data_IF_228763919705
#
_entry.id   IF_228763919705
#
_cell.length_a   1.000
_cell.length_b   1.000
_cell.length_c   1.000
_cell.angle_alpha   90.00
_cell.angle_beta   90.00
_cell.angle_gamma   90.00
#
_symmetry.space_group_name_H-M   'P 1'
#
loop_
_entity.id
_entity.type
_entity.pdbx_description
1 polymer ?
#
# COMPACT_ATOMS: atom_id res chain seq x y z
N UNK A 1 -14.64 44.67 51.27
CA UNK A 1 -14.93 43.12 49.88
C UNK A 1 -15.67 43.06 49.63
N UNK A 2 -16.03 43.12 48.19
CA UNK A 2 -16.37 42.28 47.36
C UNK A 2 -16.09 41.32 46.24
N UNK A 3 -15.66 40.26 46.37
CA UNK A 3 -15.54 39.35 45.55
C UNK A 3 -15.97 39.46 43.78
N UNK A 4 -15.75 39.74 42.75
CA UNK A 4 -15.92 40.05 41.39
C UNK A 4 -16.31 38.63 40.69
N UNK A 5 -17.59 38.44 40.63
CA UNK A 5 -18.51 37.44 40.60
C UNK A 5 -18.56 37.20 39.02
N UNK A 6 -17.72 38.17 37.95
CA UNK A 6 -17.84 38.19 36.64
C UNK A 6 -17.42 37.14 35.75
N UNK A 7 -16.16 36.48 36.13
CA UNK A 7 -15.22 36.07 35.35
C UNK A 7 -15.44 34.34 35.31
N UNK A 8 -16.41 33.70 35.82
CA UNK A 8 -16.41 32.40 35.58
C UNK A 8 -17.09 31.77 34.59
N UNK A 9 -18.14 32.48 34.42
CA UNK A 9 -19.62 32.08 32.87
C UNK A 9 -18.48 32.30 31.76
N UNK A 10 -18.20 32.88 31.49
CA UNK A 10 -16.97 33.20 30.02
C UNK A 10 -16.32 32.03 29.59
N UNK A 11 -15.54 31.70 30.79
CA UNK A 11 -14.86 30.50 30.90
C UNK A 11 -15.33 29.03 30.45
N UNK A 12 -16.69 28.74 31.20
CA UNK A 12 -17.37 27.72 31.14
C UNK A 12 -18.33 27.87 29.54
N UNK A 13 -18.72 28.71 29.34
CA UNK A 13 -19.28 29.16 27.97
C UNK A 13 -18.06 28.42 26.66
N UNK A 14 -17.58 28.99 26.82
CA UNK A 14 -15.95 29.24 25.94
C UNK A 14 -15.35 27.38 25.79
N UNK A 15 -15.07 26.99 27.00
CA UNK A 15 -14.67 25.33 27.07
C UNK A 15 -16.30 24.15 26.25
N UNK A 16 -17.44 25.25 26.90
CA UNK A 16 -18.54 23.87 26.01
C UNK A 16 -18.68 23.96 24.50
N UNK A 17 -18.14 25.45 24.04
CA UNK A 17 -18.07 25.86 22.35
C UNK A 17 -16.82 24.38 22.18
N UNK A 18 -15.69 25.11 23.00
CA UNK A 18 -14.33 24.25 22.39
C UNK A 18 -15.06 22.73 22.26
N UNK A 19 -15.67 21.97 23.05
CA UNK A 19 -16.11 20.61 23.00
C UNK A 19 -17.10 20.14 22.13
N UNK A 20 -18.62 21.36 21.76
CA UNK A 20 -18.97 21.11 20.46
C UNK A 20 -18.23 20.59 19.05
N UNK A 21 -17.81 22.01 19.29
CA UNK A 21 -16.61 22.20 17.94
C UNK A 21 -15.63 20.90 17.50
N UNK A 22 -15.27 20.24 18.51
CA UNK A 22 -14.92 18.90 19.07
C UNK A 22 -15.81 17.79 18.34
N UNK A 23 -16.95 17.68 19.09
CA UNK A 23 -17.85 16.75 18.60
C UNK A 23 -18.17 16.92 17.20
N UNK A 24 -18.77 17.72 16.79
CA UNK A 24 -19.13 17.83 15.36
C UNK A 24 -17.19 17.56 14.05
N UNK A 25 -16.49 17.55 14.41
CA UNK A 25 -15.14 17.31 13.99
C UNK A 25 -15.08 15.96 13.91
N UNK A 26 -15.41 15.22 15.42
CA UNK A 26 -15.61 14.00 15.50
C UNK A 26 -16.31 12.54 14.77
N UNK A 27 -17.32 13.49 14.73
CA UNK A 27 -18.35 13.13 14.00
C UNK A 27 -17.93 13.12 12.55
N UNK A 28 -17.72 14.56 12.00
CA UNK A 28 -17.40 14.61 10.46
C UNK A 28 -16.17 13.38 9.96
N UNK A 29 -14.94 13.18 10.88
CA UNK A 29 -13.99 12.45 10.61
C UNK A 29 -14.54 11.29 10.54
N UNK A 30 -15.48 10.51 11.55
CA UNK A 30 -16.22 9.08 11.58
C UNK A 30 -16.80 8.57 10.27
N UNK A 31 -17.71 9.34 9.70
CA UNK A 31 -17.82 9.73 8.69
C UNK A 31 -16.91 9.23 7.44
N UNK A 32 -16.41 10.05 7.45
CA UNK A 32 -14.94 9.94 5.94
C UNK A 32 -14.51 8.82 6.46
N UNK A 33 -14.32 8.40 7.47
CA UNK A 33 -13.47 6.86 7.39
C UNK A 33 -13.90 5.58 7.32
N UNK A 34 -15.21 5.90 7.72
CA UNK A 34 -16.66 5.48 7.18
C UNK A 34 -16.72 4.78 5.40
N UNK A 35 -16.40 5.54 5.35
CA UNK A 35 -16.62 5.95 3.36
C UNK A 35 -15.17 5.23 3.21
N UNK A 36 -13.87 6.13 3.71
CA UNK A 36 -12.63 5.52 2.90
C UNK A 36 -12.47 3.92 3.10
N UNK A 37 -13.52 3.09 4.64
CA UNK A 37 -13.21 1.67 4.49
C UNK A 37 -14.07 1.19 3.67
N UNK A 38 -15.27 2.01 3.17
CA UNK A 38 -15.71 1.15 1.95
C UNK A 38 -15.28 1.17 0.55
N UNK A 39 -14.37 2.33 0.20
CA UNK A 39 -13.99 2.59 -1.08
C UNK A 39 -12.57 1.46 -0.31
N UNK A 40 -12.10 1.07 0.08
CA UNK A 40 -11.54 -0.04 0.21
C UNK A 40 -11.37 -1.11 0.38
N UNK A 41 -12.86 -1.65 0.52
CA UNK A 41 -13.55 -3.33 0.73
C UNK A 41 -13.91 -3.04 -0.83
N UNK A 42 -13.99 -2.12 -1.39
CA UNK A 42 -14.65 -2.31 -3.06
C UNK A 42 -13.72 -2.83 -3.69
N UNK A 43 -12.63 -1.74 -3.58
CA UNK A 43 -11.43 -2.09 -4.32
C UNK A 43 -10.40 -3.27 -3.87
N UNK A 44 -10.52 -3.56 -2.94
CA UNK A 44 -10.04 -5.31 -2.58
C UNK A 44 -11.06 -6.05 -3.69
N UNK A 45 -12.67 -6.10 -3.82
CA UNK A 45 -13.21 -6.89 -4.55
C UNK A 45 -12.75 -6.81 -6.08
N UNK A 46 -12.70 -5.41 -6.61
CA UNK A 46 -12.44 -5.43 -7.84
C UNK A 46 -11.04 -5.93 -8.08
N UNK A 47 -10.05 -5.75 -7.35
CA UNK A 47 -8.73 -6.60 -7.28
C UNK A 47 -8.90 -8.07 -7.49
N UNK A 48 -9.78 -8.74 -6.43
CA UNK A 48 -10.13 -10.23 -6.34
C UNK A 48 -11.03 -10.99 -8.02
N UNK A 49 -11.68 -9.79 -8.56
CA UNK A 49 -12.31 -10.03 -9.67
C UNK A 49 -11.64 -9.95 -10.98
N UNK A 50 -10.47 -8.94 -10.91
CA UNK A 50 -9.39 -8.58 -11.61
C UNK A 50 -8.27 -9.87 -11.91
N UNK A 51 -8.14 -10.99 -11.28
CA UNK A 51 -7.23 -11.66 -11.54
C UNK A 51 -7.66 -12.25 -12.62
N UNK A 52 -7.42 -12.35 -13.35
CA UNK A 52 -7.47 -13.01 -15.05
C UNK A 52 -5.45 -13.84 -14.41
N UNK A 53 -5.93 -15.10 -14.56
CA UNK A 53 -4.52 -15.56 -13.90
C UNK A 53 -3.24 -15.38 -14.54
N UNK A 54 -2.74 -15.25 -13.68
CA UNK A 54 -1.09 -14.35 -13.95
C UNK A 54 -0.49 -15.49 -14.60
N UNK A 55 0.29 -14.83 -15.57
CA UNK A 55 1.09 -15.94 -16.38
C UNK A 55 2.51 -16.02 -16.37
N UNK A 56 3.21 -16.87 -16.11
CA UNK A 56 4.64 -16.72 -15.98
C UNK A 56 5.53 -15.75 -17.10
N UNK A 57 5.89 -14.86 -16.59
CA UNK A 57 6.96 -14.36 -18.04
C UNK A 57 8.32 -14.81 -18.59
N UNK A 58 8.81 -16.26 -17.64
CA UNK A 58 9.65 -17.49 -18.39
C UNK A 58 8.74 -17.78 -19.51
N UNK A 59 7.70 -19.00 -18.72
CA UNK A 59 7.55 -19.82 -19.39
C UNK A 59 6.00 -19.86 -20.32
N UNK A 60 5.35 -18.73 -19.94
CA UNK A 60 4.13 -18.69 -20.36
C UNK A 60 3.18 -19.19 -20.25
N UNK A 61 3.09 -20.35 -19.43
CA UNK A 61 1.99 -20.78 -18.20
C UNK A 61 1.22 -20.37 -17.40
N UNK A 62 -0.16 -20.15 -17.16
CA UNK A 62 -0.75 -19.90 -16.17
C UNK A 62 -0.19 -20.66 -14.21
N UNK A 63 0.22 -19.50 -13.57
CA UNK A 63 0.70 -19.71 -12.21
C UNK A 63 -0.55 -20.44 -11.43
N UNK A 64 -0.68 -21.09 -10.83
CA UNK A 64 -1.58 -21.34 -9.75
C UNK A 64 -1.66 -20.45 -8.28
N UNK A 65 -2.82 -19.64 -8.19
CA UNK A 65 -2.95 -18.31 -7.18
C UNK A 65 -2.13 -19.25 -5.73
N UNK A 66 -1.01 -18.70 -5.31
CA UNK A 66 -0.59 -18.38 -3.66
C UNK A 66 1.00 -19.28 -4.51
N UNK A 67 1.62 -19.53 -5.48
CA UNK A 67 2.69 -19.95 -5.87
C UNK A 67 3.66 -19.05 -6.63
N UNK A 68 2.86 -17.84 -6.72
CA UNK A 68 4.05 -17.24 -7.99
C UNK A 68 4.84 -16.36 -6.88
N UNK A 69 6.29 -16.11 -7.88
CA UNK A 69 7.41 -15.15 -7.32
C UNK A 69 7.17 -13.87 -8.20
N UNK A 70 7.31 -12.73 -7.61
CA UNK A 70 6.45 -11.42 -7.75
C UNK A 70 7.85 -10.87 -8.23
N UNK A 71 8.50 -10.38 -9.21
CA UNK A 71 9.54 -9.75 -9.12
C UNK A 71 9.48 -8.12 -9.14
N UNK A 72 9.87 -7.52 -8.44
CA UNK A 72 9.15 -5.31 -8.09
C UNK A 72 10.40 -4.76 -8.15
N UNK A 73 10.28 -3.54 -9.02
CA UNK A 73 10.96 -2.73 -8.86
C UNK A 73 11.56 -1.61 -8.01
N UNK A 74 12.11 -0.89 -7.69
CA UNK A 74 12.74 0.01 -6.30
C UNK A 74 11.64 0.55 -6.14
N UNK A 75 10.35 0.92 -6.81
CA UNK A 75 9.22 1.51 -6.42
C UNK A 75 8.09 0.89 -6.02
N UNK A 76 8.31 -0.49 -5.86
CA UNK A 76 7.21 -1.40 -6.11
C UNK A 76 6.10 -1.89 -6.65
N UNK A 77 6.35 -1.26 -8.01
CA UNK A 77 5.85 -1.97 -9.34
C UNK A 77 6.06 -3.50 -9.44
N UNK A 78 5.40 -4.13 -9.54
CA UNK A 78 5.18 -5.75 -10.84
C UNK A 78 6.22 -5.18 -11.98
N UNK A 79 7.35 -5.93 -11.85
CA UNK A 79 8.04 -5.70 -13.81
C UNK A 79 7.49 -7.34 -14.12
N UNK A 80 7.72 -8.37 -13.25
CA UNK A 80 6.74 -9.66 -13.92
C UNK A 80 6.45 -10.69 -12.82
N UNK A 81 6.04 -11.90 -13.06
CA UNK A 81 5.45 -13.21 -12.11
C UNK A 81 6.22 -14.25 -12.80
N UNK A 82 6.22 -14.88 -11.65
CA UNK A 82 7.06 -16.44 -12.33
C UNK A 82 6.78 -17.18 -11.47
N UNK A 83 6.91 -18.83 -12.07
CA UNK A 83 6.41 -19.73 -11.00
C UNK A 83 8.34 -19.94 -10.30
N UNK A 84 7.93 -20.69 -9.35
CA UNK A 84 9.05 -21.11 -7.61
C UNK A 84 10.38 -21.11 -8.42
N UNK A 85 9.89 -22.41 -9.51
CA UNK A 85 10.72 -23.75 -10.45
C UNK A 85 12.05 -22.28 -11.33
N UNK A 86 10.91 -21.90 -12.14
CA UNK A 86 11.28 -21.66 -13.07
C UNK A 86 12.08 -19.98 -12.95
N UNK A 87 11.87 -19.17 -11.87
CA UNK A 87 12.63 -18.14 -10.91
C UNK A 87 14.23 -19.09 -10.58
N UNK A 88 13.67 -19.84 -10.00
CA UNK A 88 15.18 -20.96 -9.14
C UNK A 88 16.17 -21.05 -10.20
N UNK A 89 15.23 -21.32 -11.50
CA UNK A 89 16.30 -21.61 -12.44
C UNK A 89 16.95 -20.38 -12.84
N UNK A 90 16.46 -19.17 -13.10
CA UNK A 90 16.60 -18.13 -13.55
C UNK A 90 17.94 -17.48 -12.74
N UNK A 91 17.67 -17.73 -11.40
CA UNK A 91 18.30 -17.83 -10.18
C UNK A 91 19.91 -18.46 -10.50
N UNK A 92 19.65 -19.61 -10.47
CA UNK A 92 21.10 -20.56 -11.08
C UNK A 92 21.46 -20.23 -11.71
N UNK A 93 21.09 -19.95 -13.11
CA UNK A 93 21.41 -19.62 -14.71
C UNK A 93 22.09 -18.19 -14.31
N UNK A 94 22.13 -17.27 -13.81
CA UNK A 94 22.81 -16.09 -14.16
C UNK A 94 23.95 -15.60 -13.17
N UNK A 95 24.74 -14.93 -13.63
CA UNK A 95 25.89 -14.44 -12.34
C UNK A 95 25.31 -13.55 -12.54
N UNK A 96 24.92 -13.72 -10.93
CA UNK A 96 24.32 -12.15 -10.44
C UNK A 96 25.85 -10.94 -9.69
N UNK A 97 25.74 -9.94 -10.46
CA UNK A 97 26.53 -8.62 -10.28
C UNK A 97 26.26 -8.27 -9.47
N UNK A 98 26.28 -7.89 -8.37
CA UNK A 98 25.65 -6.85 -7.45
C UNK A 98 25.78 -5.33 -7.61
N UNK A 99 25.12 -4.62 -8.75
CA UNK A 99 25.29 -3.12 -8.72
C UNK A 99 25.51 -2.43 -7.73
N UNK A 100 26.38 -1.76 -7.03
CA UNK A 100 26.47 -0.93 -6.05
C UNK A 100 25.86 0.83 -6.49
N UNK A 101 25.80 0.47 -7.56
CA UNK A 101 25.36 2.04 -8.62
C UNK A 101 23.94 2.63 -8.37
N UNK A 102 23.28 1.22 -7.98
CA UNK A 102 21.65 1.34 -8.30
C UNK A 102 21.32 -0.06 -7.57
N UNK A 103 20.54 0.67 -6.39
CA UNK A 103 19.89 -0.99 -5.85
C UNK A 103 18.84 -1.96 -6.01
N UNK A 104 19.66 -2.60 -7.11
CA UNK A 104 18.90 -3.59 -8.00
C UNK A 104 19.59 -4.64 -8.70
N UNK A 105 19.27 -5.78 -8.43
CA UNK A 105 19.84 -6.98 -9.75
C UNK A 105 19.35 -6.53 -11.04
N UNK A 106 20.26 -6.55 -11.73
CA UNK A 106 20.15 -5.90 -13.42
C UNK A 106 20.45 -7.46 -13.99
N UNK A 107 19.44 -7.99 -15.11
CA UNK A 107 19.98 -8.61 -15.55
C UNK A 107 21.02 -8.21 -16.51
N UNK A 108 22.17 -8.99 -16.73
CA UNK A 108 23.35 -8.89 -18.07
C UNK A 108 22.68 -9.14 -18.99
N UNK A 109 21.93 -7.91 -20.22
CA UNK A 109 21.72 -8.73 -21.19
C UNK A 109 22.87 -8.52 -22.01
N UNK A 110 23.32 -9.78 -22.39
CA UNK A 110 24.92 -10.72 -22.84
C UNK A 110 24.26 -10.03 -24.81
N UNK A 111 24.05 -9.01 -25.02
CA UNK A 111 24.65 -8.62 -25.96
C UNK A 111 25.94 -8.54 -26.73
N UNK A 112 26.12 -9.84 -26.90
CA UNK A 112 27.53 -10.28 -27.77
C UNK A 112 27.18 -9.70 -29.49
N UNK A 113 27.90 -9.62 -29.97
CA UNK A 113 29.07 -10.23 -30.54
C UNK A 113 30.71 -9.65 -30.08
#
# INVERSE_FOLDING_TARGET
MQVNGGCCLSSVGERKEKVEAALVRLRSLKCQISELRAQCEALKKRGSEKQEGLKCSECGKMIEHGLEVTLKDSFGNVKGCYHRDCFAEIWRSQNWTFDYSSPGFLRMDGTDP
#
